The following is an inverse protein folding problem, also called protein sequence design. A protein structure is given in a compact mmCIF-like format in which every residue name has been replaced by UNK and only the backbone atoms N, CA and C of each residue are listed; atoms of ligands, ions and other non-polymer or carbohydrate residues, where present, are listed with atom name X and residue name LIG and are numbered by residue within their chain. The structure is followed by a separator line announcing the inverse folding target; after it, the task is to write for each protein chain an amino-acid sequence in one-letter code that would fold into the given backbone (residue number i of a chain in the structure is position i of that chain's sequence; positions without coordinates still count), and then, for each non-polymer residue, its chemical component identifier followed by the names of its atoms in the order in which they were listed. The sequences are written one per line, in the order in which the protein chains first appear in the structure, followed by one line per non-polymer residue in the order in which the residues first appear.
data_IF_694295428340
#
_entry.id   IF_694295428340
#
_cell.length_a   1.000
_cell.length_b   1.000
_cell.length_c   1.000
_cell.angle_alpha   90.00
_cell.angle_beta   90.00
_cell.angle_gamma   90.00
#
_symmetry.space_group_name_H-M   'P 1'
#
loop_
_entity.id
_entity.type
_entity.pdbx_description
1 polymer ?
#
# COMPACT_ATOMS: atom_id res chain seq x y z
N UNK A 1 1.42 -22.73 22.16
CA UNK A 1 1.89 -21.36 21.76
C UNK A 1 1.91 -20.14 22.34
N UNK A 2 1.06 -19.91 23.47
CA UNK A 2 0.52 -18.42 23.80
C UNK A 2 2.24 -17.63 24.72
N UNK A 3 2.65 -18.56 26.08
CA UNK A 3 3.44 -17.85 26.85
C UNK A 3 4.70 -17.58 26.03
N UNK A 4 5.33 -18.46 25.26
CA UNK A 4 6.85 -18.24 24.79
C UNK A 4 6.74 -16.85 23.52
N UNK A 5 5.57 -17.51 22.63
CA UNK A 5 5.46 -16.19 21.73
C UNK A 5 5.45 -14.89 23.09
N UNK A 6 4.40 -14.60 24.27
CA UNK A 6 4.38 -13.85 24.61
C UNK A 6 5.67 -13.26 25.23
N UNK A 7 6.24 -14.08 25.85
CA UNK A 7 8.01 -13.47 26.54
C UNK A 7 8.95 -13.42 25.28
N UNK A 8 8.58 -13.57 24.10
CA UNK A 8 9.91 -13.46 22.90
C UNK A 8 8.68 -11.51 22.38
N UNK A 9 7.29 -11.54 22.89
CA UNK A 9 7.16 -10.26 22.47
C UNK A 9 7.65 -9.31 23.15
N UNK A 10 7.70 -9.16 24.57
CA UNK A 10 7.83 -8.59 25.64
C UNK A 10 9.26 -8.46 25.77
N UNK A 11 10.29 -9.51 25.41
CA UNK A 11 11.63 -9.05 24.94
C UNK A 11 11.72 -8.32 23.99
N UNK A 12 10.78 -8.27 22.86
CA UNK A 12 11.15 -7.33 21.60
C UNK A 12 10.71 -5.90 21.76
N UNK A 13 9.32 -5.34 22.70
CA UNK A 13 9.38 -4.57 23.49
C UNK A 13 9.87 -3.94 24.19
N UNK A 14 11.13 -4.53 25.42
CA UNK A 14 11.97 -4.17 26.11
C UNK A 14 13.02 -3.94 25.35
N UNK A 15 13.07 -3.90 24.02
CA UNK A 15 14.53 -3.62 23.55
C UNK A 15 14.49 -1.95 23.00
N UNK A 16 13.24 -1.44 23.22
CA UNK A 16 13.35 0.07 22.96
C UNK A 16 13.52 0.71 21.37
N UNK A 17 13.30 1.64 21.28
CA UNK A 17 13.22 2.50 19.88
C UNK A 17 14.45 2.43 19.15
N UNK A 18 15.29 1.56 19.71
CA UNK A 18 16.91 1.85 19.17
C UNK A 18 18.06 0.70 19.81
N UNK A 19 17.64 -0.72 20.16
CA UNK A 19 18.62 -1.21 20.86
C UNK A 19 19.88 -1.44 20.06
N UNK A 20 20.83 -2.14 21.11
CA UNK A 20 21.87 -2.11 20.33
C UNK A 20 22.00 -3.58 19.59
N UNK A 21 22.44 -3.67 18.21
CA UNK A 21 23.11 -4.87 17.78
C UNK A 21 23.08 -6.45 18.14
N UNK A 22 24.07 -5.84 19.30
CA UNK A 22 24.02 -7.67 19.66
C UNK A 22 22.79 -8.22 20.66
N UNK A 23 22.16 -7.08 21.12
CA UNK A 23 20.60 -7.19 21.48
C UNK A 23 19.90 -8.11 20.25
N UNK A 24 19.71 -7.15 19.45
CA UNK A 24 18.88 -7.40 18.09
C UNK A 24 19.33 -9.54 17.41
N UNK A 25 20.75 -9.36 17.76
CA UNK A 25 21.47 -10.81 17.12
C UNK A 25 21.29 -11.89 17.72
N UNK A 26 21.46 -11.53 19.45
CA UNK A 26 21.01 -12.45 20.58
C UNK A 26 19.09 -12.98 20.11
N UNK A 27 18.64 -11.91 20.05
CA UNK A 27 16.90 -12.15 20.07
C UNK A 27 16.62 -12.96 18.37
N UNK A 28 17.47 -12.61 17.74
CA UNK A 28 17.04 -13.37 16.29
C UNK A 28 17.55 -14.80 16.32
N UNK A 29 18.84 -15.09 16.79
CA UNK A 29 18.81 -16.67 17.30
C UNK A 29 17.76 -17.15 18.42
N UNK A 30 17.58 -16.89 19.34
CA UNK A 30 16.32 -16.96 19.86
C UNK A 30 15.01 -17.21 19.63
N UNK A 31 14.88 -16.49 18.90
CA UNK A 31 13.79 -16.64 17.58
C UNK A 31 13.68 -17.78 16.87
N UNK A 32 14.64 -17.98 16.24
CA UNK A 32 14.96 -18.66 15.16
C UNK A 32 14.70 -19.91 15.86
N UNK A 33 15.53 -20.43 17.27
CA UNK A 33 15.49 -21.52 17.87
C UNK A 33 13.67 -21.58 18.40
N UNK A 34 13.00 -20.92 18.89
CA UNK A 34 12.16 -20.98 20.07
C UNK A 34 10.93 -21.15 18.44
N UNK A 35 11.32 -20.61 17.83
CA UNK A 35 9.86 -20.63 16.60
C UNK A 35 9.81 -21.52 15.48
N UNK A 36 11.38 -22.46 15.04
CA UNK A 36 11.35 -23.65 14.49
C UNK A 36 11.11 -25.13 14.84
N UNK A 37 10.88 -25.37 16.12
CA UNK A 37 10.29 -26.68 16.65
C UNK A 37 9.22 -26.75 16.88
N UNK A 38 8.06 -26.64 16.10
CA UNK A 38 6.84 -26.13 16.45
C UNK A 38 6.29 -26.39 14.61
N UNK A 39 7.20 -27.09 13.60
CA UNK A 39 6.46 -27.58 12.70
C UNK A 39 5.54 -28.95 12.33
N UNK A 40 4.81 -29.64 13.70
CA UNK A 40 4.41 -30.92 13.39
C UNK A 40 3.22 -30.88 14.74
N UNK A 41 2.39 -30.49 14.76
CA UNK A 41 1.30 -31.32 15.07
C UNK A 41 0.11 -30.17 15.02
N UNK A 42 -0.80 -30.39 13.66
CA UNK A 42 -2.14 -30.42 12.91
C UNK A 42 -2.57 -31.27 13.87
N UNK A 43 -3.08 -31.25 15.58
CA UNK A 43 -3.60 -31.69 16.12
C UNK A 43 -4.91 -30.65 17.01
N UNK A 44 -6.23 -31.63 16.14
CA UNK A 44 -7.13 -30.66 16.77
C UNK A 44 -7.54 -29.30 17.57
N UNK A 45 -7.74 -27.98 17.52
CA UNK A 45 -7.69 -26.70 18.23
C UNK A 45 -8.29 -27.44 19.25
N UNK A 46 -8.06 -27.47 20.82
CA UNK A 46 -9.08 -27.07 21.98
C UNK A 46 -8.87 -25.41 22.22
N UNK A 47 -10.11 -25.33 22.05
CA UNK A 47 -10.90 -23.88 22.28
C UNK A 47 -10.65 -23.36 23.44
N UNK A 48 -9.53 -23.70 24.46
CA UNK A 48 -9.56 -23.51 25.73
C UNK A 48 -7.90 -22.69 25.78
N UNK A 49 -6.72 -23.07 24.88
CA UNK A 49 -5.98 -21.94 24.70
C UNK A 49 -5.62 -20.80 24.29
N UNK A 50 -5.34 -20.13 25.72
CA UNK A 50 -5.49 -18.97 25.79
C UNK A 50 -4.83 -18.05 24.41
N UNK A 51 -5.31 -16.85 24.46
CA UNK A 51 -5.08 -15.87 22.81
C UNK A 51 -3.62 -15.46 23.02
N UNK A 52 -2.53 -16.28 23.07
CA UNK A 52 -1.06 -15.52 22.93
C UNK A 52 -1.08 -15.29 21.55
N UNK A 53 0.12 -14.42 21.37
CA UNK A 53 0.36 -14.09 19.76
C UNK A 53 0.79 -14.52 19.33
N UNK A 54 0.62 -14.53 17.98
CA UNK A 54 1.60 -16.23 16.95
C UNK A 54 3.16 -15.44 16.73
N UNK A 55 3.42 -16.79 15.93
CA UNK A 55 4.63 -16.48 15.22
C UNK A 55 4.71 -15.51 14.35
N UNK A 56 3.87 -15.43 13.53
CA UNK A 56 3.91 -14.31 12.94
C UNK A 56 4.15 -12.67 12.97
N UNK A 57 3.11 -12.90 14.23
CA UNK A 57 3.31 -11.60 14.98
C UNK A 57 4.65 -11.36 15.65
N UNK A 58 5.34 -12.28 16.39
CA UNK A 58 6.54 -12.01 17.01
C UNK A 58 7.16 -11.44 15.64
N UNK A 59 6.95 -12.40 14.33
CA UNK A 59 8.40 -12.20 13.83
C UNK A 59 8.29 -10.94 13.14
N UNK A 60 6.63 -10.30 12.99
CA UNK A 60 6.39 -8.87 11.97
C UNK A 60 7.29 -7.75 13.38
N UNK A 61 7.00 -8.05 14.52
CA UNK A 61 7.64 -7.01 15.51
C UNK A 61 9.12 -6.89 15.51
N UNK A 62 9.25 -8.11 15.43
CA UNK A 62 10.56 -8.10 15.71
C UNK A 62 11.27 -7.32 14.20
N UNK A 63 11.09 -7.26 12.57
CA UNK A 63 11.18 -7.27 11.80
C UNK A 63 10.96 -5.81 11.80
N UNK A 64 10.05 -5.20 12.14
CA UNK A 64 9.77 -3.72 12.71
C UNK A 64 11.05 -3.06 13.35
N UNK A 65 11.30 -3.75 14.59
CA UNK A 65 12.38 -3.57 15.57
C UNK A 65 13.71 -3.52 15.21
N UNK A 66 13.93 -4.53 14.45
CA UNK A 66 15.51 -4.59 13.89
C UNK A 66 15.68 -3.79 12.68
N UNK A 67 14.51 -3.42 11.80
CA UNK A 67 14.60 -1.95 10.56
C UNK A 67 14.81 -0.59 11.72
N UNK A 68 14.41 -1.11 12.19
CA UNK A 68 14.66 0.87 13.32
C UNK A 68 15.57 1.37 13.62
N UNK A 69 16.17 0.03 14.38
CA UNK A 69 17.62 0.10 14.93
C UNK A 69 18.48 -0.09 13.83
N UNK A 70 18.51 -0.75 12.87
CA UNK A 70 19.46 -0.80 11.24
C UNK A 70 19.45 0.88 10.70
N UNK A 71 17.98 1.02 11.02
CA UNK A 71 17.73 2.44 9.83
C UNK A 71 18.81 3.36 11.09
N UNK A 72 18.48 3.62 12.10
CA UNK A 72 19.39 4.29 13.25
C UNK A 72 21.18 4.25 13.58
N UNK A 73 21.39 2.65 13.15
CA UNK A 73 22.76 3.01 12.82
C UNK A 73 23.54 3.41 11.34
N UNK A 74 22.71 3.10 10.22
CA UNK A 74 22.96 3.47 8.69
C UNK A 74 22.58 5.32 9.33
N UNK A 75 21.63 5.84 9.77
CA UNK A 75 21.93 7.38 9.77
C UNK A 75 23.18 7.55 10.67
N UNK A 76 23.55 6.61 11.34
CA UNK A 76 25.09 7.40 12.36
C UNK A 76 26.08 7.32 11.51
N UNK A 77 26.04 6.64 10.77
CA UNK A 77 27.34 6.43 10.01
C UNK A 77 28.20 7.83 9.22
N UNK A 78 29.48 8.03 9.31
CA UNK A 78 29.82 8.96 8.40
C UNK A 78 29.43 9.73 7.54
N UNK A 79 28.49 8.67 5.93
CA UNK A 79 28.29 8.35 4.83
C UNK A 79 26.82 7.90 5.26
N UNK A 80 25.75 8.41 5.73
CA UNK A 80 24.79 7.90 5.80
C UNK A 80 23.80 7.57 4.70
N UNK A 81 23.97 8.01 3.81
CA UNK A 81 23.97 8.26 2.42
C UNK A 81 24.48 6.60 1.23
N UNK A 82 25.79 6.68 1.71
CA UNK A 82 25.92 6.00 1.16
C UNK A 82 26.27 4.60 1.60
N UNK A 83 26.28 4.43 2.54
CA UNK A 83 25.74 3.15 3.93
C UNK A 83 23.96 2.47 3.43
N UNK A 84 23.16 3.52 3.37
CA UNK A 84 21.68 3.04 2.94
C UNK A 84 21.63 2.58 1.68
N UNK A 85 22.46 3.19 0.61
CA UNK A 85 22.41 2.36 -0.55
C UNK A 85 23.01 1.27 -0.62
N UNK A 86 24.46 0.98 -0.24
CA UNK A 86 24.92 -0.36 0.16
C UNK A 86 24.10 -1.28 0.39
N UNK A 87 23.51 -0.96 1.43
CA UNK A 87 22.16 -1.93 2.21
C UNK A 87 21.08 -1.86 1.51
N UNK A 88 20.57 -0.93 0.45
CA UNK A 88 19.29 -1.37 -0.09
C UNK A 88 18.42 -0.63 0.58
N UNK A 89 18.48 0.23 1.41
CA UNK A 89 17.69 0.96 2.78
C UNK A 89 16.91 2.12 2.05
N UNK A 90 15.99 2.17 1.07
CA UNK A 90 15.56 3.50 0.72
C UNK A 90 14.90 4.56 1.42
N UNK A 91 14.48 3.61 2.43
CA UNK A 91 13.76 4.58 3.69
C UNK A 91 14.78 5.36 4.31
N UNK A 92 15.66 4.83 4.65
CA UNK A 92 17.28 5.88 5.64
C UNK A 92 17.52 7.16 4.49
N UNK A 93 17.48 6.99 3.06
CA UNK A 93 17.81 7.46 2.15
C UNK A 93 16.75 8.35 2.31
N UNK A 94 15.42 7.96 2.59
CA UNK A 94 14.91 9.40 2.03
C UNK A 94 14.60 10.07 3.29
N UNK A 95 15.14 9.70 4.57
CA UNK A 95 15.34 10.27 5.85
C UNK A 95 16.33 11.22 6.18
N UNK A 96 17.48 11.19 5.69
CA UNK A 96 19.11 11.69 5.49
C UNK A 96 18.58 13.23 4.91
N UNK A 97 17.23 13.32 3.86
CA UNK A 97 17.03 14.35 3.18
C UNK A 97 17.71 15.50 2.77
N UNK A 98 18.89 15.29 2.39
CA UNK A 98 19.71 16.16 1.44
C UNK A 98 19.79 16.05 -0.06
N UNK A 99 20.69 16.76 -0.99
CA UNK A 99 20.34 16.88 -2.61
C UNK A 99 21.09 15.71 -2.28
N UNK A 100 22.00 15.27 -1.90
CA UNK A 100 22.80 13.66 -2.25
C UNK A 100 22.23 12.48 -1.93
N UNK A 101 21.19 12.94 -1.07
CA UNK A 101 20.30 11.60 -1.23
C UNK A 101 19.23 11.71 -2.06
N UNK A 102 18.57 12.52 -2.46
CA UNK A 102 18.29 12.50 -3.59
C UNK A 102 18.48 12.44 -5.04
N UNK A 103 19.78 12.52 -5.44
CA UNK A 103 20.70 12.61 -6.62
C UNK A 103 20.83 10.73 -6.33
N UNK A 104 21.50 10.31 -5.11
CA UNK A 104 21.19 8.51 -4.55
C UNK A 104 19.77 7.82 -5.25
N UNK A 105 19.08 8.57 -4.48
CA UNK A 105 17.28 7.83 -4.80
C UNK A 105 17.01 8.02 -6.02
N UNK A 106 17.52 8.67 -6.88
CA UNK A 106 17.10 9.00 -8.50
C UNK A 106 18.11 7.64 -9.30
N UNK A 107 19.05 7.81 -9.19
CA UNK A 107 20.44 6.47 -9.38
C UNK A 107 19.48 5.45 -9.48
N UNK A 108 19.54 4.88 -7.96
CA UNK A 108 18.86 3.64 -7.58
C UNK A 108 17.28 3.43 -8.29
N UNK A 109 16.56 4.71 -8.37
CA UNK A 109 15.13 4.60 -8.85
C UNK A 109 15.41 4.17 -10.54
N UNK A 110 16.24 5.10 -11.35
CA UNK A 110 16.54 4.29 -12.48
C UNK A 110 17.22 3.22 -12.78
N UNK A 111 18.37 2.58 -12.26
CA UNK A 111 18.39 1.13 -11.92
C UNK A 111 17.26 0.32 -11.99
N UNK A 112 16.65 0.39 -10.81
CA UNK A 112 15.77 -0.32 -10.31
C UNK A 112 14.13 -0.67 -11.56
N UNK A 113 13.89 0.75 -12.35
CA UNK A 113 13.38 0.66 -13.76
C UNK A 113 13.41 0.29 -14.26
N UNK A 114 14.85 0.04 -14.85
CA UNK A 114 15.32 -1.38 -15.52
C UNK A 114 15.64 -2.56 -15.20
N UNK A 115 15.11 -3.09 -14.10
CA UNK A 115 15.34 -3.97 -14.03
C UNK A 115 13.96 -5.16 -14.10
N UNK A 116 13.76 -6.15 -14.03
CA UNK A 116 13.10 -7.32 -14.43
C UNK A 116 12.17 -6.87 -12.62
N UNK A 117 10.34 -7.37 -12.62
CA UNK A 117 9.64 -6.98 -11.65
C UNK A 117 10.13 -7.57 -10.41
N UNK A 118 10.67 -8.95 -10.29
CA UNK A 118 10.49 -9.34 -9.11
C UNK A 118 12.35 -9.03 -8.36
N UNK A 119 12.90 -8.15 -8.86
CA UNK A 119 14.37 -8.02 -8.30
C UNK A 119 14.30 -6.25 -8.08
N UNK A 120 12.88 -5.96 -8.55
CA UNK A 120 12.79 -4.09 -7.94
C UNK A 120 12.14 -3.78 -7.15
N UNK A 121 12.77 -2.88 -5.96
CA UNK A 121 12.08 -2.62 -4.85
C UNK A 121 11.71 -0.96 -5.20
N UNK A 122 10.67 -1.14 -5.15
CA UNK A 122 9.90 0.54 -5.36
C UNK A 122 10.18 0.84 -4.58
N UNK A 123 10.40 0.79 -3.30
CA UNK A 123 10.79 1.97 -2.14
C UNK A 123 11.82 3.08 -2.82
N UNK A 124 12.81 3.14 -3.57
CA UNK A 124 13.36 3.41 -4.35
C UNK A 124 12.83 5.15 -4.72
N UNK A 125 11.92 4.76 -5.98
CA UNK A 125 10.97 5.36 -6.29
C UNK A 125 9.48 6.39 -5.36
N UNK A 126 9.71 5.83 -4.46
CA UNK A 126 8.84 6.58 -2.74
C UNK A 126 10.08 6.88 -2.39
N UNK A 127 11.17 6.59 -2.74
CA UNK A 127 12.16 7.96 -1.71
C UNK A 127 12.31 9.09 -2.17
N UNK A 128 12.91 9.01 -3.60
CA UNK A 128 12.60 10.24 -4.71
C UNK A 128 11.47 11.37 -4.30
N UNK A 129 10.37 10.55 -4.24
CA UNK A 129 8.97 11.36 -4.53
C UNK A 129 9.12 11.75 -2.37
N UNK A 130 9.77 11.12 -1.29
CA UNK A 130 9.93 11.56 -0.30
C UNK A 130 10.47 13.09 -0.02
N UNK A 131 11.78 12.82 -0.91
CA UNK A 131 12.69 13.82 -0.93
C UNK A 131 12.11 15.27 -1.86
N UNK A 132 11.05 15.36 -2.78
CA UNK A 132 10.87 16.47 -3.22
C UNK A 132 10.30 17.24 -2.51
N UNK A 133 10.81 17.73 -1.37
CA UNK A 133 10.28 18.51 -0.37
C UNK A 133 10.48 20.33 -0.64
N UNK A 134 11.27 20.16 -1.93
CA UNK A 134 11.39 21.88 -2.07
C UNK A 134 11.15 21.91 -3.42
N UNK A 135 11.09 23.12 -3.75
CA UNK A 135 10.52 23.47 -5.48
C UNK A 135 11.60 22.76 -6.45
N UNK A 136 13.08 22.77 -6.18
CA UNK A 136 13.85 22.42 -6.94
C UNK A 136 13.82 21.18 -6.98
N UNK A 137 14.04 20.32 -5.91
CA UNK A 137 14.07 18.54 -5.71
C UNK A 137 12.35 18.19 -6.18
N UNK A 138 11.41 18.85 -6.34
CA UNK A 138 10.45 18.43 -7.10
C UNK A 138 10.70 18.56 -8.18
N UNK A 139 11.24 19.65 -8.58
CA UNK A 139 11.20 19.60 -9.77
C UNK A 139 12.16 18.44 -10.84
N UNK A 140 13.40 18.15 -10.30
CA UNK A 140 14.01 17.02 -10.72
C UNK A 140 13.67 15.79 -10.37
N UNK A 141 13.05 15.18 -9.17
CA UNK A 141 12.12 14.57 -9.54
C UNK A 141 11.23 13.72 -10.75
N UNK A 142 10.37 15.36 -11.00
CA UNK A 142 8.97 15.00 -11.89
C UNK A 142 10.46 14.97 -13.33
N UNK A 143 11.31 15.57 -13.46
CA UNK A 143 12.14 15.19 -14.58
C UNK A 143 12.33 13.69 -14.74
N UNK A 144 12.37 13.01 -14.03
CA UNK A 144 12.60 11.65 -13.95
C UNK A 144 11.58 10.99 -14.22
N UNK A 145 10.15 10.75 -13.01
CA UNK A 145 9.48 9.71 -12.86
C UNK A 145 8.43 10.08 -13.93
N UNK A 146 8.34 11.38 -14.59
CA UNK A 146 6.93 11.48 -15.70
C UNK A 146 7.83 10.47 -17.22
N UNK A 147 8.48 11.20 -17.22
CA UNK A 147 9.99 10.55 -18.34
C UNK A 147 10.16 9.15 -18.23
N UNK A 148 10.31 8.34 -17.26
CA UNK A 148 10.30 7.03 -16.73
C UNK A 148 9.09 6.53 -16.68
N UNK A 149 7.92 6.85 -16.30
CA UNK A 149 6.76 5.95 -16.63
C UNK A 149 6.06 5.73 -18.09
N UNK A 150 6.57 7.19 -19.01
CA UNK A 150 6.40 7.10 -20.27
C UNK A 150 7.03 6.00 -21.16
N UNK A 151 8.50 5.80 -20.58
CA UNK A 151 9.08 5.35 -21.28
C UNK A 151 9.52 3.83 -21.15
N UNK A 152 8.43 3.14 -19.84
CA UNK A 152 8.04 1.57 -19.28
C UNK A 152 7.06 1.38 -20.58
N UNK A 153 5.93 2.41 -20.96
CA UNK A 153 4.76 1.70 -21.51
C UNK A 153 5.02 2.51 -23.00
N UNK A 154 5.79 2.90 -23.66
CA UNK A 154 6.23 3.27 -25.00
C UNK A 154 7.22 1.76 -25.57
N UNK A 155 7.69 1.81 -24.83
CA UNK A 155 9.07 0.55 -24.87
C UNK A 155 8.13 -0.67 -25.45
N UNK A 156 6.85 -1.12 -24.52
CA UNK A 156 5.59 -1.74 -24.85
C UNK A 156 4.65 -1.78 -25.85
N UNK A 157 4.70 -0.71 -25.90
CA UNK A 157 3.87 -0.63 -27.31
C UNK A 157 4.30 -0.67 -28.54
N UNK A 158 5.85 -0.49 -28.49
CA UNK A 158 6.62 -0.57 -30.00
C UNK A 158 6.77 -2.28 -29.68
N UNK A 159 6.33 -3.32 -29.35
CA UNK A 159 6.34 -4.53 -28.74
C UNK A 159 7.60 -5.26 -27.83
N UNK A 160 8.03 -4.18 -27.52
CA UNK A 160 9.05 -4.73 -26.06
C UNK A 160 8.41 -5.89 -25.37
N UNK A 161 9.48 -6.34 -24.38
CA UNK A 161 9.15 -7.43 -23.39
C UNK A 161 7.96 -6.95 -22.30
N UNK A 162 7.43 -8.03 -20.96
CA UNK A 162 6.62 -7.51 -20.04
C UNK A 162 7.38 -6.55 -19.59
N UNK A 163 6.20 -5.78 -19.16
CA UNK A 163 6.96 -4.16 -18.58
C UNK A 163 7.56 -4.51 -17.43
N UNK A 164 8.01 -3.78 -16.37
CA UNK A 164 8.45 -3.99 -14.86
C UNK A 164 7.27 -3.47 -14.22
N UNK A 165 6.11 -4.64 -13.82
CA UNK A 165 4.45 -3.83 -13.62
C UNK A 165 4.78 -3.22 -11.90
N UNK A 166 5.98 -3.76 -11.09
CA UNK A 166 6.24 -3.16 -9.78
C UNK A 166 7.07 -1.99 -9.91
N UNK A 167 7.58 -1.78 -10.76
CA UNK A 167 8.16 -0.21 -11.33
C UNK A 167 6.84 0.65 -11.82
N UNK A 168 6.53 0.17 -12.49
CA UNK A 168 4.90 0.73 -13.03
C UNK A 168 4.18 1.12 -12.05
N UNK A 169 3.53 0.67 -11.16
CA UNK A 169 2.67 1.04 -9.90
C UNK A 169 3.91 1.98 -8.86
N UNK A 170 5.02 1.52 -9.39
CA UNK A 170 5.87 3.01 -7.85
C UNK A 170 6.13 3.96 -8.53
N UNK A 171 6.19 4.08 -10.14
CA UNK A 171 6.42 5.30 -10.41
C UNK A 171 4.54 6.29 -10.25
N UNK A 172 3.73 5.15 -10.86
CA UNK A 172 2.63 5.93 -10.31
C UNK A 172 2.03 6.44 -9.43
N UNK A 173 2.63 5.64 -7.80
CA UNK A 173 2.41 5.93 -6.60
C UNK A 173 3.17 7.45 -6.31
N UNK A 174 4.58 7.39 -7.03
CA UNK A 174 5.79 8.57 -6.62
C UNK A 174 4.96 9.45 -7.03
N UNK A 175 4.07 9.86 -7.79
CA UNK A 175 3.59 10.59 -8.87
C UNK A 175 2.27 11.35 -8.15
N UNK A 176 1.69 10.42 -7.77
CA UNK A 176 0.57 10.64 -6.88
C UNK A 176 0.87 11.32 -5.75
N UNK A 177 1.69 11.30 -4.98
CA UNK A 177 2.32 11.36 -3.75
C UNK A 177 2.97 13.12 -4.34
N UNK A 178 3.12 13.24 -5.16
CA UNK A 178 3.63 14.45 -5.25
C UNK A 178 2.39 15.23 -5.92
N UNK A 179 1.39 14.58 -6.56
CA UNK A 179 0.28 15.19 -7.30
C UNK A 179 0.11 16.64 -8.19
N UNK A 180 1.07 15.71 -9.02
CA UNK A 180 1.69 17.19 -10.18
C UNK A 180 0.90 17.03 -11.81
N UNK A 181 0.38 18.23 -11.61
CA UNK A 181 -0.74 18.37 -13.23
C UNK A 181 0.38 17.80 -14.05
N UNK A 182 1.38 18.17 -14.32
CA UNK A 182 1.97 18.44 -15.29
C UNK A 182 2.51 16.68 -15.95
N UNK A 183 1.92 15.44 -15.09
CA UNK A 183 1.90 14.57 -15.29
C UNK A 183 0.62 13.79 -16.21
N UNK A 184 -0.27 14.68 -15.82
CA UNK A 184 -1.81 13.90 -16.30
C UNK A 184 -1.69 12.93 -17.57
N UNK A 185 -1.11 13.54 -18.12
CA UNK A 185 -1.38 12.95 -19.87
C UNK A 185 -0.51 11.47 -20.14
N UNK A 186 0.88 11.25 -19.39
CA UNK A 186 1.36 10.36 -19.48
C UNK A 186 0.69 9.07 -18.37
N UNK A 187 -0.32 10.02 -17.31
CA UNK A 187 -0.73 8.89 -16.69
C UNK A 187 -2.27 8.52 -17.17
N UNK A 188 -3.00 9.52 -18.15
CA UNK A 188 -3.88 8.65 -18.85
C UNK A 188 -3.65 8.23 -19.89
N UNK A 189 -2.47 8.34 -20.94
CA UNK A 189 -2.19 7.22 -21.88
C UNK A 189 -1.22 5.93 -20.77
N UNK A 190 -0.94 5.75 -19.92
CA UNK A 190 -0.95 4.86 -18.96
C UNK A 190 -1.98 4.00 -18.96
N UNK A 191 -2.90 4.21 -18.20
CA UNK A 191 -3.97 3.92 -17.81
C UNK A 191 -4.95 3.03 -19.04
N UNK A 192 -4.78 3.69 -20.44
CA UNK A 192 -5.16 3.23 -21.71
C UNK A 192 -4.74 2.20 -21.74
N UNK A 193 -3.59 2.31 -21.25
CA UNK A 193 -2.28 0.97 -21.69
C UNK A 193 -3.06 0.08 -21.15
N UNK A 194 -3.17 0.28 -19.86
CA UNK A 194 -3.85 -1.05 -19.05
C UNK A 194 -4.83 -1.85 -19.50
N UNK A 195 -5.57 -0.92 -20.05
CA UNK A 195 -7.12 -1.46 -20.68
C UNK A 195 -6.45 -2.34 -21.89
N UNK A 196 -5.86 -2.07 -22.78
CA UNK A 196 -5.63 -2.60 -24.04
C UNK A 196 -5.44 -3.95 -23.93
N UNK A 197 -5.61 -5.02 -24.86
CA UNK A 197 -5.57 -6.35 -24.87
C UNK A 197 -3.94 -7.04 -25.22
N UNK A 198 -2.99 -5.81 -24.70
CA UNK A 198 -1.78 -6.00 -24.99
C UNK A 198 -0.87 -6.07 -23.75
N UNK A 199 -1.97 -5.52 -22.32
CA UNK A 199 -1.27 -5.40 -21.74
C UNK A 199 -1.50 -6.93 -20.47
N UNK A 200 -0.33 -7.09 -19.95
CA UNK A 200 -0.06 -8.51 -19.10
C UNK A 200 -0.97 -8.52 -17.70
N UNK A 201 -1.43 -9.15 -17.22
CA UNK A 201 -2.51 -9.25 -16.05
C UNK A 201 -1.78 -8.38 -14.67
N UNK A 202 -0.40 -8.41 -14.32
CA UNK A 202 0.38 -7.95 -13.34
C UNK A 202 0.36 -6.52 -13.65
N UNK A 203 0.52 -5.91 -15.11
CA UNK A 203 0.77 -4.47 -15.41
C UNK A 203 -0.79 -3.44 -15.38
N UNK A 204 -2.18 -4.89 -15.68
CA UNK A 204 -3.53 -4.52 -15.72
C UNK A 204 -3.56 -4.00 -13.76
N UNK A 205 -3.26 -4.98 -12.96
CA UNK A 205 -3.46 -4.62 -11.61
C UNK A 205 -3.26 -3.50 -11.35
N UNK A 206 -1.82 -2.18 -11.83
CA UNK A 206 -1.41 -1.16 -11.72
C UNK A 206 -2.55 -0.49 -12.12
N UNK A 207 -3.45 -0.57 -12.73
CA UNK A 207 -4.94 0.28 -13.27
C UNK A 207 -5.64 1.35 -12.10
N UNK A 208 -5.53 0.57 -10.75
CA UNK A 208 -6.33 1.71 -9.61
C UNK A 208 -5.06 2.29 -9.43
N UNK A 209 -3.76 2.01 -9.28
CA UNK A 209 -3.09 2.82 -8.91
C UNK A 209 -2.56 3.91 -9.57
N UNK A 210 -2.83 3.68 -11.29
CA UNK A 210 -2.35 5.07 -12.02
C UNK A 210 -3.61 5.51 -12.17
N UNK A 211 -4.85 5.27 -11.66
CA UNK A 211 -6.07 6.09 -11.67
C UNK A 211 -6.05 6.98 -9.87
N UNK A 212 -5.85 6.18 -8.95
CA UNK A 212 -5.47 7.30 -8.05
C UNK A 212 -4.77 8.46 -8.31
N UNK A 213 -3.52 7.97 -8.80
CA UNK A 213 -2.10 9.29 -9.31
C UNK A 213 -2.68 10.09 -10.26
N UNK A 214 -3.57 9.38 -11.44
CA UNK A 214 -4.55 10.67 -12.16
C UNK A 214 -5.38 11.32 -11.53
N UNK A 215 -6.14 11.05 -10.61
CA UNK A 215 -7.30 11.85 -9.55
C UNK A 215 -6.21 12.91 -8.94
N UNK A 216 -5.05 12.57 -8.09
CA UNK A 216 -4.31 13.54 -7.52
C UNK A 216 -3.82 14.90 -8.29
N UNK A 217 -3.64 14.47 -9.25
CA UNK A 217 -3.24 15.61 -10.65
C UNK A 217 -4.48 16.50 -10.39
N UNK A 218 -5.70 16.72 -9.95
CA UNK A 218 -6.75 17.77 -10.24
C UNK A 218 -7.35 17.98 -11.59
N UNK A 219 -6.78 17.38 -12.96
CA UNK A 219 -6.66 17.50 -14.19
C UNK A 219 -7.94 15.97 -14.45
N UNK A 220 -8.77 16.32 -15.34
CA UNK A 220 -9.34 16.19 -16.14
C UNK A 220 -9.14 14.66 -17.14
N UNK A 221 -7.95 14.84 -17.53
CA UNK A 221 -6.91 14.17 -18.44
C UNK A 221 -7.83 12.77 -17.86
N UNK A 222 -7.73 11.70 -18.96
CA UNK A 222 -8.09 10.30 -18.84
C UNK A 222 -9.74 10.45 -17.26
N UNK A 223 -10.31 10.95 -17.66
CA UNK A 223 -11.71 10.52 -16.84
C UNK A 223 -12.61 9.54 -17.74
N UNK A 224 -12.28 9.84 -19.36
CA UNK A 224 -13.05 8.80 -20.38
C UNK A 224 -11.87 7.75 -20.12
N UNK A 225 -10.58 7.42 -19.88
CA UNK A 225 -9.75 6.23 -19.48
C UNK A 225 -10.68 5.15 -18.32
N UNK A 226 -10.72 6.35 -17.75
CA UNK A 226 -11.39 5.55 -15.74
C UNK A 226 -12.63 5.21 -16.52
N UNK A 227 -13.33 5.97 -17.17
CA UNK A 227 -15.14 4.93 -17.38
C UNK A 227 -14.61 4.19 -18.46
N UNK A 228 -14.16 3.93 -19.60
CA UNK A 228 -13.44 2.83 -20.62
C UNK A 228 -12.97 1.83 -19.84
N UNK A 229 -12.07 1.61 -18.55
CA UNK A 229 -11.62 0.86 -18.08
C UNK A 229 -12.41 0.07 -16.93
N UNK A 230 -13.95 0.63 -16.33
CA UNK A 230 -14.88 0.55 -15.34
C UNK A 230 -15.67 -0.61 -16.39
N UNK A 231 -16.39 0.48 -17.17
CA UNK A 231 -17.12 -0.53 -18.38
C UNK A 231 -16.68 -2.09 -19.12
N UNK A 232 -15.97 -1.89 -18.97
CA UNK A 232 -14.85 -3.31 -19.43
C UNK A 232 -14.62 -4.43 -18.51
N UNK A 233 -14.49 -3.51 -17.39
CA UNK A 233 -13.66 -4.78 -16.43
C UNK A 233 -14.18 -4.84 -15.00
N UNK A 234 -15.00 -3.44 -14.51
CA UNK A 234 -16.16 -3.71 -13.43
C UNK A 234 -16.81 -5.03 -12.98
N UNK A 235 -17.52 -5.38 -14.13
CA UNK A 235 -17.68 -6.77 -13.64
C UNK A 235 -17.26 -7.76 -13.76
N UNK A 236 -16.64 -8.16 -14.54
CA UNK A 236 -15.26 -8.91 -14.73
C UNK A 236 -14.31 -9.42 -13.72
N UNK A 237 -14.18 -8.15 -12.58
CA UNK A 237 -13.14 -8.11 -11.93
C UNK A 237 -13.83 -7.41 -10.45
N UNK A 238 -15.21 -7.61 -10.11
CA UNK A 238 -15.88 -7.38 -9.45
C UNK A 238 -15.12 -7.39 -8.03
N UNK A 239 -15.05 -6.39 -7.40
CA UNK A 239 -14.59 -5.84 -5.76
C UNK A 239 -13.04 -6.39 -5.62
N UNK A 240 -12.36 -6.64 -7.14
CA UNK A 240 -10.89 -6.36 -6.69
C UNK A 240 -10.37 -5.26 -6.92
N UNK A 241 -9.37 -5.21 -5.66
CA UNK A 241 -8.80 -3.65 -5.34
C UNK A 241 -8.26 -2.80 -6.62
N UNK A 242 -7.88 -3.22 -7.96
CA UNK A 242 -7.39 -2.38 -9.04
C UNK A 242 -8.75 -1.60 -9.50
N UNK A 243 -9.83 -2.57 -9.95
CA UNK A 243 -10.80 -1.92 -9.88
C UNK A 243 -11.55 -1.04 -9.28
N UNK A 244 -11.86 -1.15 -7.51
CA UNK A 244 -12.41 -0.40 -6.97
C UNK A 244 -11.99 0.99 -6.51
N UNK A 245 -10.24 0.65 -6.87
CA UNK A 245 -9.30 1.85 -7.18
C UNK A 245 -9.39 2.86 -7.72
N UNK A 246 -9.83 2.42 -9.24
CA UNK A 246 -10.22 3.08 -10.55
C UNK A 246 -11.68 3.52 -10.41
N UNK A 247 -12.81 3.04 -9.36
CA UNK A 247 -13.89 3.61 -9.06
C UNK A 247 -13.94 4.53 -8.21
N UNK A 248 -13.43 4.38 -7.36
CA UNK A 248 -12.58 5.24 -6.20
C UNK A 248 -12.59 6.65 -6.98
N UNK A 249 -11.30 6.80 -7.76
CA UNK A 249 -10.64 7.95 -8.54
C UNK A 249 -11.68 8.22 -9.15
N UNK A 250 -12.62 7.22 -10.02
CA UNK A 250 -13.61 8.28 -11.17
C UNK A 250 -14.58 8.92 -9.93
N UNK A 251 -15.19 8.50 -8.92
CA UNK A 251 -16.00 9.57 -7.91
C UNK A 251 -15.22 10.62 -7.24
N UNK A 252 -13.63 10.14 -6.84
CA UNK A 252 -13.50 11.37 -6.35
C UNK A 252 -13.49 12.84 -8.01
N UNK A 253 -13.08 12.10 -8.67
CA UNK A 253 -12.78 13.30 -10.06
C UNK A 253 -14.10 13.94 -10.26
N UNK A 254 -15.26 13.26 -10.26
CA UNK A 254 -16.68 13.66 -10.75
C UNK A 254 -17.49 14.12 -9.26
N UNK A 255 -16.95 14.19 -8.44
CA UNK A 255 -17.69 14.67 -6.68
C UNK A 255 -18.88 14.19 -6.69
N UNK A 256 -18.83 12.78 -7.05
CA UNK A 256 -19.85 11.91 -7.04
C UNK A 256 -19.47 10.94 -5.36
N UNK A 257 -20.31 11.09 -4.63
CA UNK A 257 -21.13 11.02 -3.46
C UNK A 257 -22.20 10.31 -3.00
N UNK A 258 -22.89 10.66 -4.16
CA UNK A 258 -24.36 10.16 -4.27
C UNK A 258 -24.20 8.71 -4.94
N UNK A 259 -22.93 8.68 -6.16
CA UNK A 259 -22.99 7.18 -7.04
C UNK A 259 -21.86 6.14 -5.77
N UNK A 260 -21.07 6.76 -5.17
CA UNK A 260 -20.51 6.20 -3.91
C UNK A 260 -21.59 5.39 -2.79
N UNK A 261 -22.56 6.25 -2.50
CA UNK A 261 -23.52 5.75 -1.65
C UNK A 261 -24.78 4.83 -2.00
N UNK A 262 -24.79 5.52 -3.46
CA UNK A 262 -25.89 3.84 -4.29
C UNK A 262 -24.70 2.81 -4.38
N UNK A 263 -23.88 2.85 -4.46
CA UNK A 263 -23.13 1.65 -4.58
C UNK A 263 -22.90 0.85 -3.26
N UNK A 264 -22.81 1.71 -2.01
CA UNK A 264 -22.64 0.78 -0.38
C UNK A 264 -23.86 0.85 -0.24
N UNK A 265 -25.31 1.37 -0.90
CA UNK A 265 -26.53 0.98 -0.22
C UNK A 265 -27.13 -0.46 -0.68
N UNK A 266 -26.33 -0.52 -2.09
CA UNK A 266 -27.18 -1.78 -2.81
C UNK A 266 -26.57 -3.07 -2.12
N UNK A 267 -27.49 -4.45 -1.64
CA UNK A 267 -27.06 -5.18 -0.80
C UNK A 267 -26.51 -6.18 -1.91
N UNK A 268 -26.40 -5.98 -3.10
CA UNK A 268 -25.59 -7.04 -3.97
C UNK A 268 -24.02 -6.81 -3.91
N UNK A 269 -24.06 -5.85 -3.76
CA UNK A 269 -22.23 -5.30 -3.66
C UNK A 269 -21.43 -5.81 -1.97
N UNK A 270 -21.10 -6.84 -2.33
CA UNK A 270 -20.40 -7.44 -0.95
C UNK A 270 -19.17 -7.51 -0.88
N UNK A 271 -18.31 -6.48 -1.84
CA UNK A 271 -16.76 -6.32 -1.89
C UNK A 271 -16.17 -5.03 -2.57
N UNK A 272 -15.03 -4.92 -1.85
CA UNK A 272 -14.90 -3.79 -2.32
C UNK A 272 -14.98 -2.57 -1.37
N UNK A 273 -15.68 -3.18 -0.21
CA UNK A 273 -16.73 -1.72 0.43
C UNK A 273 -15.52 -0.90 1.55
N UNK A 274 -14.73 -1.55 1.63
CA UNK A 274 -13.43 -0.27 1.90
C UNK A 274 -13.44 1.12 1.38
N UNK A 275 -12.97 0.52 0.18
CA UNK A 275 -12.66 1.86 -0.94
C UNK A 275 -13.52 2.58 -0.63
N UNK A 276 -15.03 1.62 -1.11
CA UNK A 276 -16.42 2.54 -1.18
C UNK A 276 -16.53 3.45 0.25
N UNK A 277 -16.31 3.24 1.44
CA UNK A 277 -16.07 3.85 2.53
C UNK A 277 -15.01 4.89 2.78
N UNK A 278 -13.82 4.69 2.00
CA UNK A 278 -12.69 5.77 1.97
C UNK A 278 -12.98 6.59 0.84
N UNK A 279 -13.78 6.50 -0.21
CA UNK A 279 -14.15 7.23 -1.25
C UNK A 279 -15.28 8.50 -0.33
N UNK A 280 -16.51 7.79 0.04
CA UNK A 280 -17.70 8.69 0.92
C UNK A 280 -17.21 9.54 2.00
N UNK A 281 -16.04 9.17 2.74
CA UNK A 281 -15.35 10.07 3.67
C UNK A 281 -14.47 10.99 2.86
N UNK A 282 -13.95 10.63 1.66
CA UNK A 282 -13.19 11.68 1.15
C UNK A 282 -13.67 12.53 0.14
N UNK A 283 -14.95 12.54 0.08
CA UNK A 283 -16.02 13.21 -0.78
C UNK A 283 -16.80 14.29 0.18
N UNK A 284 -16.48 13.44 1.90
CA UNK A 284 -17.32 14.19 2.37
C UNK A 284 -18.98 14.17 2.72
N UNK A 285 -19.19 12.72 1.81
CA UNK A 285 -20.21 12.49 1.94
C UNK A 285 -21.57 12.38 2.90
N UNK A 286 -21.85 13.36 3.70
CA UNK A 286 -22.55 13.21 4.94
C UNK A 286 -23.41 12.36 4.99
N UNK A 287 -24.35 12.07 3.59
CA UNK A 287 -25.43 11.57 3.75
C UNK A 287 -25.08 9.98 3.69
N UNK A 288 -23.79 9.53 3.43
CA UNK A 288 -23.41 8.54 3.25
C UNK A 288 -23.48 7.39 5.00
N UNK A 289 -23.48 8.85 6.07
CA UNK A 289 -23.38 7.84 7.28
C UNK A 289 -24.74 6.95 7.84
N UNK A 290 -25.93 7.46 7.21
CA UNK A 290 -26.55 6.36 7.93
C UNK A 290 -26.65 4.65 7.56
N UNK A 291 -25.80 5.24 5.61
CA UNK A 291 -25.73 4.13 4.91
C UNK A 291 -24.57 2.93 5.95
N UNK A 292 -23.62 3.62 5.86
CA UNK A 292 -22.20 2.80 6.87
C UNK A 292 -22.84 2.42 7.67
N UNK A 293 -24.05 2.63 8.96
CA UNK A 293 -23.77 2.61 10.18
C UNK A 293 -25.22 1.34 9.60
N UNK A 294 -25.92 1.41 8.92
CA UNK A 294 -26.50 0.20 8.59
C UNK A 294 -26.24 -1.07 7.93
N UNK A 295 -24.93 -1.08 7.18
CA UNK A 295 -24.24 -1.75 6.54
C UNK A 295 -23.24 -2.27 7.42
N UNK A 296 -22.52 -1.76 8.58
CA UNK A 296 -21.58 -2.08 8.99
C UNK A 296 -21.92 -3.66 9.85
N UNK A 297 -22.99 -3.82 10.52
CA UNK A 297 -23.00 -5.12 11.24
C UNK A 297 -23.38 -6.52 10.16
N UNK A 298 -23.32 -6.05 8.80
CA UNK A 298 -23.19 -6.82 7.71
C UNK A 298 -22.05 -7.43 7.28
N UNK A 299 -20.78 -6.64 7.37
CA UNK A 299 -19.53 -6.89 7.27
C UNK A 299 -19.04 -8.59 8.19
N UNK A 300 -17.82 -8.70 7.14
CA UNK A 300 -17.39 -10.13 7.96
C UNK A 300 -15.42 -9.55 7.42
N UNK A 301 -15.36 -8.94 6.65
CA UNK A 301 -14.02 -8.53 6.25
C UNK A 301 -13.70 -7.29 7.80
N UNK A 302 -12.29 -7.87 8.12
CA UNK A 302 -12.03 -6.94 9.55
C UNK A 302 -11.71 -5.91 9.06
N UNK A 303 -10.81 -5.41 7.83
CA UNK A 303 -10.21 -4.42 7.21
C UNK A 303 -11.64 -3.27 6.88
N UNK A 304 -12.65 -4.17 6.18
CA UNK A 304 -13.66 -3.15 5.80
C UNK A 304 -14.43 -2.55 7.12
N UNK A 305 -14.24 -3.31 8.07
CA UNK A 305 -14.87 -2.77 9.35
C UNK A 305 -14.14 -1.59 9.93
N UNK A 306 -13.14 -1.98 9.60
CA UNK A 306 -12.17 -0.62 10.07
C UNK A 306 -12.35 0.64 9.18
N UNK A 307 -12.23 0.67 8.03
CA UNK A 307 -12.67 1.40 6.81
C UNK A 307 -14.00 2.12 7.56
N UNK A 308 -15.11 1.44 7.63
CA UNK A 308 -16.33 1.95 7.69
C UNK A 308 -16.30 2.27 9.24
N UNK A 309 -15.46 2.14 10.27
CA UNK A 309 -15.58 2.69 11.88
C UNK A 309 -14.74 4.13 11.72
N UNK A 310 -13.44 4.00 10.46
CA UNK A 310 -12.80 5.18 10.36
C UNK A 310 -13.38 6.15 9.23
N UNK A 311 -14.62 5.94 8.15
CA UNK A 311 -15.23 6.58 7.33
C UNK A 311 -16.45 6.97 8.59
N UNK A 312 -17.21 6.76 8.94
CA UNK A 312 -17.95 7.38 10.00
C UNK A 312 -17.26 8.40 11.24
N UNK A 313 -16.15 7.89 11.60
CA UNK A 313 -15.44 9.33 12.16
C UNK A 313 -15.27 10.52 11.59
N UNK A 314 -14.46 10.30 10.47
CA UNK A 314 -14.42 11.25 9.66
C UNK A 314 -15.52 12.07 9.25
N UNK A 315 -16.47 11.50 8.56
CA UNK A 315 -18.18 11.83 8.24
C UNK A 315 -18.63 12.51 8.92
N UNK A 316 -18.20 12.22 10.71
CA UNK A 316 -18.79 13.15 11.74
C UNK A 316 -17.65 14.17 12.28
N UNK A 317 -16.69 14.70 12.20
CA UNK A 317 -15.86 15.48 12.33
C UNK A 317 -15.45 16.58 11.55
N UNK A 318 -15.09 15.93 10.54
CA UNK A 318 -14.58 16.78 9.08
C UNK A 318 -15.39 17.62 8.60
N UNK A 319 -14.93 19.20 8.43
CA UNK A 319 -15.76 20.02 7.82
C UNK A 319 -15.76 20.19 6.31
N UNK A 320 -15.15 19.33 5.63
CA UNK A 320 -15.19 19.45 4.40
C UNK A 320 -14.49 18.21 3.84
N UNK A 321 -14.59 18.19 2.17
CA UNK A 321 -13.22 17.02 1.90
C UNK A 321 -11.67 17.37 1.86
N UNK A 322 -11.22 15.91 2.43
CA UNK A 322 -9.95 16.38 2.96
C UNK A 322 -8.83 16.90 1.87
N UNK A 323 -7.67 17.49 2.14
CA UNK A 323 -6.79 17.51 1.58
C UNK A 323 -6.40 15.97 1.38
N UNK A 324 -5.69 16.28 -0.32
CA UNK A 324 -5.02 14.89 -0.41
C UNK A 324 -4.35 13.90 -0.14
N UNK A 325 -3.58 14.51 0.61
CA UNK A 325 -2.39 13.92 1.67
C UNK A 325 -2.77 13.12 3.02
N UNK A 326 -4.14 13.76 3.48
CA UNK A 326 -5.05 13.31 4.13
C UNK A 326 -5.80 12.78 4.04
N UNK A 327 -6.43 11.94 2.79
CA UNK A 327 -7.35 10.93 2.16
C UNK A 327 -7.71 9.84 2.61
N UNK A 328 -8.08 8.96 3.08
CA UNK A 328 -7.99 7.85 3.70
C UNK A 328 -7.95 6.63 2.60
N UNK A 329 -7.80 7.49 1.14
CA UNK A 329 -7.16 6.32 0.47
C UNK A 329 -5.87 5.50 0.63
N UNK A 330 -4.94 6.59 1.37
CA UNK A 330 -3.71 6.38 1.84
C UNK A 330 -3.69 5.58 3.19
N UNK A 331 -4.57 4.84 3.36
CA UNK A 331 -4.70 4.32 4.74
C UNK A 331 -4.11 3.06 3.92
N UNK A 332 -4.63 2.58 2.87
CA UNK A 332 -4.48 1.02 2.14
C UNK A 332 -3.53 1.16 2.24
N UNK A 333 -2.38 1.41 2.33
CA UNK A 333 -0.74 1.34 2.28
C UNK A 333 -0.57 1.53 0.46
N UNK A 334 0.84 1.60 0.44
CA UNK A 334 1.40 1.76 -0.88
C UNK A 334 2.07 1.34 -1.45
N UNK A 335 2.59 0.07 -0.50
CA UNK A 335 2.98 -2.03 -1.10
C UNK A 335 1.89 -2.09 -1.81
N UNK A 336 2.34 -2.77 -3.31
CA UNK A 336 1.53 -3.49 -4.24
C UNK A 336 1.49 -5.55 -3.91
N UNK A 337 0.15 -5.95 -4.20
CA UNK A 337 0.53 -7.38 -3.20
C UNK A 337 1.40 -8.34 -3.92
N UNK A 338 2.05 -7.71 -4.99
CA UNK A 338 3.13 -8.55 -5.79
C UNK A 338 4.57 -8.08 -4.35
N UNK A 339 4.69 -7.33 -3.95
CA UNK A 339 5.65 -6.58 -3.00
C UNK A 339 5.39 -7.26 -1.86
N UNK A 340 4.55 -7.12 -1.22
CA UNK A 340 4.07 -8.11 0.09
C UNK A 340 3.97 -9.88 -0.66
N UNK A 341 3.75 -10.05 -1.56
CA UNK A 341 4.12 -11.41 -1.34
C UNK A 341 5.53 -11.76 -1.77
N UNK A 342 6.22 -10.60 -2.52
CA UNK A 342 8.18 -11.18 -2.48
C UNK A 342 8.54 -10.82 -0.85
N UNK A 343 8.00 -10.53 -0.36
CA UNK A 343 8.39 -10.71 1.67
C UNK A 343 8.29 -9.63 1.98
N UNK A 344 7.93 -8.21 1.39
CA UNK A 344 7.70 -6.75 1.54
C UNK A 344 6.59 -6.69 2.99
N UNK A 345 7.04 -6.12 3.87
CA UNK A 345 6.29 -5.65 5.15
C UNK A 345 5.22 -4.64 3.84
N UNK A 346 3.74 -5.20 4.49
CA UNK A 346 2.31 -4.27 4.62
C UNK A 346 2.54 -2.70 5.04
N UNK A 347 2.04 -2.10 4.54
CA UNK A 347 1.87 -0.37 5.58
C UNK A 347 0.39 -0.05 5.15
N UNK A 348 -0.33 -0.95 4.66
CA UNK A 348 -1.83 -0.77 5.25
C UNK A 348 -1.79 -0.45 6.57
N UNK A 349 -2.72 0.54 6.85
CA UNK A 349 -3.01 1.02 7.88
C UNK A 349 -4.30 0.34 8.64
N UNK A 350 -5.17 0.36 8.03
CA UNK A 350 -6.51 -0.56 8.17
C UNK A 350 -6.28 -1.82 8.62
N UNK A 351 -5.35 -2.78 8.16
CA UNK A 351 -4.98 -3.76 8.23
C UNK A 351 -4.29 -4.07 9.44
N UNK A 352 -3.56 -3.69 9.98
CA UNK A 352 -2.83 -2.98 11.39
C UNK A 352 -3.59 -2.84 12.38
N UNK A 353 -4.45 -2.14 12.22
CA UNK A 353 -5.52 -1.90 13.19
C UNK A 353 -6.64 -2.81 13.36
N UNK A 354 -6.83 -3.68 11.83
CA UNK A 354 -7.96 -5.07 12.47
C UNK A 354 -6.93 -6.33 12.93
N UNK A 355 -5.60 -6.10 12.27
CA UNK A 355 -5.05 -7.48 13.19
C UNK A 355 -4.72 -6.71 15.03
N UNK A 356 -4.41 -5.80 15.62
CA UNK A 356 -4.25 -5.46 16.79
C UNK A 356 -5.96 -5.25 16.99
N UNK A 357 -7.20 -5.56 16.93
CA UNK A 357 -8.30 -5.45 17.10
C UNK A 357 -8.59 -6.95 17.55
N UNK A 358 -8.40 -8.04 16.42
CA UNK A 358 -8.64 -9.09 16.97
C UNK A 358 -7.74 -10.32 17.34
N UNK A 359 -6.68 -9.65 17.49
CA UNK A 359 -5.10 -10.65 18.23
C UNK A 359 -4.47 -11.45 17.24
N UNK A 360 -5.23 -11.28 15.85
CA UNK A 360 -5.33 -12.36 14.55
C UNK A 360 -3.82 -11.72 13.55
N UNK A 361 -2.30 -11.89 13.88
CA UNK A 361 -1.22 -11.34 12.85
C UNK A 361 -1.27 -11.90 11.38
N UNK A 362 -2.13 -13.01 10.99
CA UNK A 362 -2.12 -14.18 10.21
C UNK A 362 -3.06 -13.29 9.10
N UNK A 363 -4.23 -12.62 9.55
CA UNK A 363 -4.59 -11.47 8.30
C UNK A 363 -4.55 -11.09 6.80
N UNK A 364 -3.21 -10.74 6.93
CA UNK A 364 -2.08 -10.72 5.93
C UNK A 364 -2.59 -10.90 4.42
N UNK A 365 -2.19 -12.53 4.05
CA UNK A 365 -2.24 -13.01 3.06
C UNK A 365 -3.61 -13.48 2.69
N UNK A 366 -4.63 -12.99 3.25
CA UNK A 366 -6.06 -13.43 2.66
C UNK A 366 -7.06 -11.99 2.27
N UNK A 367 -6.85 -10.99 3.43
CA UNK A 367 -7.55 -9.69 3.10
C UNK A 367 -6.95 -9.02 2.31
N UNK A 368 -5.45 -8.65 1.71
CA UNK A 368 -4.97 -8.24 0.68
C UNK A 368 -5.10 -8.58 -0.88
N UNK A 369 -5.89 -9.50 -0.79
CA UNK A 369 -5.70 -10.02 -2.34
C UNK A 369 -7.51 -10.48 -2.41
N UNK A 370 -8.48 -10.98 -1.48
CA UNK A 370 -9.47 -11.15 -1.36
C UNK A 370 -10.69 -10.41 0.29
N UNK A 371 -11.74 -10.10 -0.55
CA UNK A 371 -12.65 -9.83 0.43
C UNK A 371 -13.15 -10.81 0.96
N UNK A 372 -13.61 -11.91 0.09
CA UNK A 372 -13.65 -13.23 0.87
C UNK A 372 -13.00 -13.70 1.66
N UNK A 373 -13.12 -13.46 3.14
CA UNK A 373 -12.59 -14.14 3.65
C UNK A 373 -13.33 -15.27 3.47
N UNK A 374 -12.04 -16.70 4.31
CA UNK A 374 -13.18 -18.07 3.70
C UNK A 374 -14.05 -17.91 3.89
N UNK A 375 -15.20 -18.83 3.41
CA UNK A 375 -16.20 -19.35 3.80
C UNK A 375 -15.97 -20.54 4.61
N UNK A 376 -16.00 -20.18 6.11
CA UNK A 376 -16.11 -21.25 6.86
C UNK A 376 -17.34 -22.18 6.48
N UNK A 377 -16.30 -23.28 6.43
CA UNK A 377 -16.83 -24.58 6.34
C UNK A 377 -17.05 -25.26 7.62
#
# INVERSE_FOLDING_TARGET
MSEKNQALLDAIVALGPTPPLAQLDALSKRMRAELTDDDGDDGAADPARVAGPSADEVWARWNQARRGAEAALLLAEPDPVAAAVAAGRPDVVARVGTDAALAAALEQAAAHVALPYYKTNSGWLSAVAALATTPARRSQALAFLGPALRGLVEARLAGGELINSVALGGLARALAVLAAPETADVLAQTLDFCIGKKCHYEAKQQAGTVAIALAATGRADGDAAMQAFLERWADTYAGHRFVMEVRYAAWLRAGDGAGARAFLADPANTRGLAFVAAAVADLDDKASAAVLQARRPTLRNPVAEEAFDEALTRLRDQAGPPPQEARMIWMFGVRSPTEVALGHESDDQLLARARARLGRPGLGRVYETDDTGPAEQ
#
